data_IF_946248108547
#
_entry.id   IF_946248108547
#
_cell.length_a   1.000
_cell.length_b   1.000
_cell.length_c   1.000
_cell.angle_alpha   90.00
_cell.angle_beta   90.00
_cell.angle_gamma   90.00
#
_symmetry.space_group_name_H-M   'P 1'
#
loop_
_entity.id
_entity.type
_entity.pdbx_description
1 polymer ?
#
# COMPACT_ATOMS: atom_id res chain seq x y z
N UNK A 1 -11.52 22.64 -0.96
CA UNK A 1 -10.56 22.74 -1.22
C UNK A 1 -9.76 21.82 -2.69
N UNK A 2 -9.23 22.54 -3.24
CA UNK A 2 -8.13 21.81 -4.30
C UNK A 2 -6.76 22.46 -4.36
N UNK A 3 -6.15 21.22 -4.85
CA UNK A 3 -4.44 21.25 -5.19
C UNK A 3 -4.42 20.65 -6.42
N UNK A 4 -3.50 21.57 -7.61
CA UNK A 4 -3.30 20.50 -8.76
C UNK A 4 -1.65 20.81 -8.71
N UNK A 5 -0.96 19.60 -8.51
CA UNK A 5 0.82 19.51 -8.65
C UNK A 5 1.27 18.96 -9.89
N UNK A 6 2.57 20.05 -10.79
CA UNK A 6 2.67 18.93 -11.68
C UNK A 6 4.42 18.86 -11.42
N UNK A 7 4.89 17.61 -11.56
CA UNK A 7 6.06 16.92 -11.25
C UNK A 7 6.74 16.49 -12.47
N UNK A 8 8.23 16.71 -12.42
CA UNK A 8 9.31 15.83 -13.70
C UNK A 8 10.47 15.24 -12.36
N UNK A 9 10.01 14.08 -12.21
CA UNK A 9 10.72 13.52 -11.19
C UNK A 9 11.93 12.48 -12.60
N UNK A 10 13.08 12.31 -11.57
CA UNK A 10 13.97 10.99 -12.60
C UNK A 10 14.87 10.63 -11.34
N UNK A 11 15.03 9.13 -11.31
CA UNK A 11 15.31 8.23 -10.68
C UNK A 11 16.28 7.63 -11.22
N UNK A 12 17.20 7.34 -11.07
CA UNK A 12 18.53 6.89 -11.33
C UNK A 12 19.38 6.31 -10.05
N UNK A 13 19.38 4.80 -10.35
CA UNK A 13 20.33 3.47 -9.63
C UNK A 13 21.38 3.12 -10.06
N UNK A 14 22.78 3.81 -9.31
CA UNK A 14 23.64 3.13 -9.70
C UNK A 14 24.15 1.75 -8.67
N UNK A 15 24.96 1.19 -9.29
CA UNK A 15 25.40 -0.18 -8.29
C UNK A 15 26.09 0.67 -6.68
N UNK A 16 24.67 0.08 -6.04
CA UNK A 16 25.00 1.00 -4.64
C UNK A 16 25.26 0.05 -3.71
N UNK A 17 25.62 -0.07 -2.64
CA UNK A 17 25.07 -1.43 -2.11
C UNK A 17 24.22 -0.92 -0.63
N UNK A 18 23.82 -1.89 -0.29
CA UNK A 18 23.36 -1.83 1.30
C UNK A 18 22.45 -1.08 1.50
N UNK A 19 21.60 -0.05 0.83
CA UNK A 19 21.03 1.06 1.71
C UNK A 19 19.60 1.04 1.28
N UNK A 20 19.46 0.72 0.75
CA UNK A 20 18.35 0.67 -0.44
C UNK A 20 17.36 -0.43 0.42
N UNK A 21 16.37 -0.39 1.00
CA UNK A 21 15.37 -1.09 0.71
C UNK A 21 15.10 -1.68 -0.33
N UNK A 22 15.06 -3.38 -0.47
CA UNK A 22 14.77 -3.88 -1.77
C UNK A 22 15.67 -3.88 -2.86
N UNK A 23 16.88 -3.62 -2.49
CA UNK A 23 17.66 -3.54 -3.55
C UNK A 23 17.40 -4.47 -4.62
N UNK A 24 17.27 -5.50 -4.90
CA UNK A 24 16.85 -6.40 -5.87
C UNK A 24 15.57 -6.16 -6.66
N UNK A 25 14.78 -5.13 -6.47
CA UNK A 25 13.74 -5.17 -6.56
C UNK A 25 13.82 -3.55 -7.88
N UNK A 26 15.09 -2.90 -7.44
CA UNK A 26 15.85 -1.61 -8.35
C UNK A 26 16.58 -2.03 -9.73
N UNK A 27 15.88 -1.39 -10.75
CA UNK A 27 17.12 -2.03 -12.00
C UNK A 27 18.04 -1.03 -11.79
N UNK A 28 19.56 -1.84 -11.77
CA UNK A 28 20.66 -0.79 -12.22
C UNK A 28 20.85 -0.07 -13.12
N UNK A 29 21.51 0.61 -13.43
CA UNK A 29 22.09 2.44 -14.43
C UNK A 29 20.69 2.19 -15.57
N UNK A 30 19.87 2.15 -14.89
CA UNK A 30 18.65 2.99 -15.62
C UNK A 30 18.16 4.10 -15.11
N UNK A 31 17.66 4.66 -15.90
CA UNK A 31 16.86 5.99 -15.54
C UNK A 31 15.36 5.84 -15.73
N UNK A 32 14.53 6.15 -14.87
CA UNK A 32 13.24 6.50 -14.40
C UNK A 32 12.65 7.67 -14.64
N UNK A 33 12.47 8.38 -15.73
CA UNK A 33 12.03 9.66 -15.87
C UNK A 33 10.67 9.44 -15.98
N UNK A 34 9.77 10.43 -15.53
CA UNK A 34 8.16 10.22 -15.73
C UNK A 34 7.59 11.98 -15.14
N UNK A 35 6.53 12.55 -16.06
CA UNK A 35 5.72 13.56 -15.71
C UNK A 35 4.69 12.55 -14.97
N UNK A 36 4.76 13.78 -13.73
CA UNK A 36 3.41 13.16 -12.75
C UNK A 36 2.71 14.61 -13.08
N UNK A 37 1.70 14.26 -12.73
CA UNK A 37 -0.14 15.37 -12.32
C UNK A 37 -0.78 14.59 -11.14
N UNK A 38 -1.00 15.46 -10.12
CA UNK A 38 -2.21 15.26 -9.45
C UNK A 38 -3.21 16.09 -9.41
N UNK A 39 -4.26 15.88 -8.86
CA UNK A 39 -5.56 16.92 -8.35
C UNK A 39 -5.85 16.09 -7.35
N UNK A 40 -5.36 17.08 -5.91
CA UNK A 40 -6.03 16.76 -4.84
C UNK A 40 -7.42 17.60 -4.72
N UNK A 41 -8.99 17.22 -4.53
CA UNK A 41 -10.09 17.82 -3.67
C UNK A 41 -10.31 17.49 -2.30
N UNK A 42 -10.39 18.50 -1.55
CA UNK A 42 -11.14 18.40 0.08
C UNK A 42 -12.29 18.75 -0.07
N UNK A 43 -12.86 17.62 0.46
CA UNK A 43 -14.55 17.71 0.58
C UNK A 43 -15.12 17.60 2.26
N UNK A 44 -16.15 18.56 2.55
CA UNK A 44 -16.68 18.13 4.06
C UNK A 44 -18.37 18.42 3.25
N UNK A 45 -19.40 17.17 3.56
CA UNK A 45 -20.60 16.84 3.28
C UNK A 45 -21.25 16.59 4.40
N UNK A 46 -22.24 17.43 5.34
CA UNK A 46 -22.63 17.28 6.58
C UNK A 46 -21.40 16.55 7.42
N UNK A 47 -21.59 15.41 8.18
CA UNK A 47 -20.54 14.52 8.76
C UNK A 47 -19.76 13.71 8.35
N UNK A 48 -19.44 13.59 7.02
CA UNK A 48 -18.62 13.07 6.41
C UNK A 48 -17.43 14.26 5.68
N UNK A 49 -16.27 14.19 5.86
CA UNK A 49 -15.46 14.67 5.63
C UNK A 49 -14.28 14.10 4.25
N UNK A 50 -14.27 14.21 3.32
CA UNK A 50 -13.08 13.10 2.52
C UNK A 50 -12.22 13.89 1.60
N UNK A 51 -11.32 13.35 0.86
CA UNK A 51 -10.27 13.90 -0.14
C UNK A 51 -10.07 12.80 -1.27
N UNK A 52 -10.19 13.30 -2.17
CA UNK A 52 -10.30 12.50 -3.55
C UNK A 52 -8.98 12.95 -4.33
N UNK A 53 -8.04 12.33 -4.94
CA UNK A 53 -6.84 12.38 -5.31
C UNK A 53 -6.96 11.76 -6.12
N UNK A 54 -6.84 12.16 -8.03
CA UNK A 54 -6.40 11.93 -9.30
C UNK A 54 -4.78 12.22 -9.76
N UNK A 55 -4.34 11.40 -9.75
CA UNK A 55 -3.14 11.44 -10.02
C UNK A 55 -2.52 10.30 -11.34
N UNK A 56 -1.81 10.68 -12.74
CA UNK A 56 -1.73 10.39 -13.81
C UNK A 56 0.18 10.58 -13.54
N UNK A 57 0.77 9.54 -14.29
CA UNK A 57 2.24 9.28 -14.56
C UNK A 57 2.54 9.07 -15.64
N UNK A 58 3.59 9.42 -16.49
CA UNK A 58 3.55 8.80 -17.69
C UNK A 58 5.55 9.09 -17.84
N UNK A 59 5.65 7.81 -18.36
CA UNK A 59 7.49 7.94 -18.46
C UNK A 59 7.15 9.07 -19.83
N UNK A 60 8.70 9.49 -19.64
CA UNK A 60 9.31 10.83 -20.46
C UNK A 60 10.49 10.72 -20.56
N UNK A 61 10.80 11.80 -21.65
CA UNK A 61 12.54 12.23 -21.65
C UNK A 61 13.53 11.24 -21.48
N UNK A 62 14.19 10.37 -22.34
CA UNK A 62 14.88 9.51 -21.96
C UNK A 62 14.77 8.52 -20.39
N UNK A 63 13.59 8.16 -20.35
CA UNK A 63 13.35 7.42 -19.81
C UNK A 63 13.85 5.32 -19.91
N UNK A 64 13.98 5.12 -19.63
CA UNK A 64 14.59 3.63 -20.07
C UNK A 64 13.55 2.73 -20.06
N UNK A 65 12.07 2.96 -19.32
CA UNK A 65 11.10 2.52 -19.24
C UNK A 65 9.87 3.21 -19.94
N UNK A 66 8.77 2.57 -20.28
CA UNK A 66 7.59 2.84 -21.02
C UNK A 66 6.52 2.54 -20.47
N UNK A 67 5.55 3.49 -19.53
CA UNK A 67 4.51 3.15 -18.91
C UNK A 67 3.57 3.98 -18.70
N UNK A 68 2.63 4.25 -18.38
CA UNK A 68 1.29 4.95 -17.61
C UNK A 68 0.85 4.22 -16.96
N UNK A 69 0.55 5.10 -15.89
CA UNK A 69 -0.27 4.81 -14.57
C UNK A 69 -1.12 5.91 -14.28
N UNK A 70 -2.77 5.33 -13.63
CA UNK A 70 -3.64 6.74 -13.51
C UNK A 70 -4.42 5.69 -12.21
N UNK A 71 -3.98 6.51 -11.14
CA UNK A 71 -4.26 6.41 -9.92
C UNK A 71 -5.73 7.57 -9.50
N UNK A 72 -6.72 6.80 -9.07
CA UNK A 72 -8.00 7.24 -8.15
C UNK A 72 -7.76 6.82 -6.76
N UNK A 73 -7.75 7.93 -5.65
CA UNK A 73 -7.65 7.40 -4.38
C UNK A 73 -8.98 8.46 -3.34
N UNK A 74 -9.91 8.13 -2.97
CA UNK A 74 -10.84 8.36 -1.94
C UNK A 74 -10.78 8.22 -0.61
N UNK A 75 -10.27 9.17 0.05
CA UNK A 75 -10.44 8.86 1.77
C UNK A 75 -11.96 9.40 2.14
N UNK A 76 -12.47 8.93 2.59
CA UNK A 76 -13.61 9.16 3.54
C UNK A 76 -13.28 9.03 5.20
N UNK A 77 -14.10 10.22 5.97
CA UNK A 77 -14.25 9.57 7.57
C UNK A 77 -15.36 9.96 7.77
N UNK A 78 -16.38 9.61 7.99
CA UNK A 78 -17.52 9.47 8.57
C UNK A 78 -17.77 9.40 10.30
N UNK A 79 -18.65 10.04 10.90
CA UNK A 79 -19.38 9.67 12.14
C UNK A 79 -20.86 8.93 12.00
N UNK A 80 -20.67 7.50 12.22
CA UNK A 80 -21.70 6.86 12.49
C UNK A 80 -22.48 6.34 13.86
N UNK A 81 -23.63 6.67 14.21
CA UNK A 81 -24.09 6.20 15.98
C UNK A 81 -22.50 6.92 16.60
N UNK A 82 -21.90 7.74 16.39
CA UNK A 82 -20.60 7.96 17.50
C UNK A 82 -19.46 7.39 17.32
N UNK A 83 -19.64 6.39 16.30
CA UNK A 83 -17.93 5.77 15.72
C UNK A 83 -17.52 6.56 14.86
N UNK A 84 -16.35 6.55 14.56
CA UNK A 84 -15.87 6.71 13.48
C UNK A 84 -15.17 6.14 12.29
N UNK A 85 -15.76 5.90 11.43
CA UNK A 85 -15.54 5.09 10.28
C UNK A 85 -14.79 6.05 9.21
N UNK A 86 -13.28 5.23 8.99
CA UNK A 86 -12.34 5.38 7.89
C UNK A 86 -12.98 4.40 6.65
N UNK A 87 -12.96 5.01 5.14
CA UNK A 87 -12.97 4.25 3.89
C UNK A 87 -12.22 4.81 3.14
N UNK A 88 -11.20 3.83 2.62
CA UNK A 88 -10.74 4.16 1.73
C UNK A 88 -11.21 3.59 0.28
N UNK A 89 -11.16 3.67 -0.89
CA UNK A 89 -11.44 3.38 -2.37
C UNK A 89 -9.68 3.28 -3.22
N UNK A 90 -9.37 2.55 -3.67
CA UNK A 90 -8.44 2.58 -4.77
C UNK A 90 -8.29 2.44 -5.38
N UNK A 91 -8.01 2.84 -6.95
CA UNK A 91 -8.01 2.15 -7.84
C UNK A 91 -6.91 2.64 -8.86
N UNK A 92 -5.91 1.77 -9.22
CA UNK A 92 -4.53 1.86 -10.60
C UNK A 92 -5.23 1.50 -11.63
N UNK A 93 -5.25 2.06 -12.64
CA UNK A 93 -4.93 1.52 -14.15
C UNK A 93 -3.43 1.77 -14.91
N UNK A 94 -2.65 0.93 -15.61
CA UNK A 94 -1.71 0.72 -15.73
C UNK A 94 -1.83 0.40 -16.80
N UNK A 95 -0.67 1.21 -18.07
CA UNK A 95 -0.33 0.21 -19.70
C UNK A 95 1.20 0.76 -19.98
N UNK A 96 1.20 0.08 -20.76
CA UNK A 96 2.85 0.04 -20.94
C UNK A 96 3.75 -1.32 -20.30
N UNK A 97 4.58 -1.79 -21.77
CA UNK A 97 5.63 -2.92 -21.98
C UNK A 97 6.55 -2.81 -20.94
N UNK A 98 7.14 -1.91 -20.98
CA UNK A 98 8.58 -2.12 -20.00
C UNK A 98 8.37 -1.16 -18.37
N UNK A 99 7.59 -1.69 -17.41
CA UNK A 99 7.36 -1.15 -15.85
C UNK A 99 8.72 -0.86 -15.22
N UNK A 100 9.04 0.03 -14.56
CA UNK A 100 10.12 0.14 -13.89
C UNK A 100 9.74 -0.74 -12.48
N UNK A 101 10.43 -1.76 -11.59
CA UNK A 101 10.00 -2.15 -10.54
C UNK A 101 9.27 -1.77 -9.76
N UNK A 102 10.49 -0.63 -9.30
CA UNK A 102 9.87 0.19 -8.37
C UNK A 102 8.49 0.87 -8.03
N UNK A 103 7.72 0.83 -9.49
CA UNK A 103 6.79 1.83 -9.95
C UNK A 103 5.40 0.93 -10.02
N UNK A 104 5.67 -0.39 -9.63
CA UNK A 104 4.50 -1.38 -9.31
C UNK A 104 3.96 -1.20 -8.31
N UNK A 105 2.59 -1.51 -9.02
CA UNK A 105 1.78 -1.89 -7.81
C UNK A 105 1.72 -3.18 -6.86
N UNK A 106 1.85 -2.90 -5.24
CA UNK A 106 1.96 -3.93 -4.47
C UNK A 106 0.72 -3.81 -4.23
N UNK A 107 0.65 -5.20 -3.70
CA UNK A 107 -0.82 -6.25 -3.39
C UNK A 107 -1.21 -5.33 -1.81
N UNK A 108 0.26 -5.57 -0.55
CA UNK A 108 -0.30 -5.57 0.59
C UNK A 108 0.59 -4.48 1.36
N UNK A 109 0.43 -3.62 0.61
CA UNK A 109 1.47 -1.50 0.99
C UNK A 109 1.75 -1.51 -0.08
N UNK A 110 2.69 -0.11 0.70
CA UNK A 110 3.65 0.86 -0.35
C UNK A 110 4.50 -0.06 -1.45
N UNK A 111 4.78 0.40 -2.87
CA UNK A 111 5.89 0.18 -3.42
C UNK A 111 7.00 0.41 -2.75
N UNK A 112 8.27 0.30 -3.35
CA UNK A 112 9.79 0.89 -3.30
C UNK A 112 9.40 2.45 -3.63
N UNK A 113 9.24 3.20 -4.43
CA UNK A 113 8.87 4.36 -4.75
C UNK A 113 8.32 4.91 -3.47
N UNK A 114 7.18 4.54 -3.06
CA UNK A 114 6.37 5.23 -1.34
C UNK A 114 7.31 5.34 -0.73
N UNK A 115 8.16 4.20 -0.26
CA UNK A 115 9.37 3.77 0.80
C UNK A 115 10.39 4.60 1.02
N UNK A 116 10.96 4.76 -0.60
CA UNK A 116 11.88 5.69 -1.13
C UNK A 116 11.84 7.65 -0.89
N UNK A 117 10.42 7.86 -0.94
CA UNK A 117 9.43 9.40 -0.38
C UNK A 117 9.60 9.23 0.67
N UNK A 118 9.09 8.14 1.56
CA UNK A 118 8.76 8.54 3.12
C UNK A 118 10.57 8.90 3.63
N UNK A 119 10.34 10.29 4.52
CA UNK A 119 10.98 10.46 5.18
C UNK A 119 11.06 9.88 6.46
N UNK A 120 10.42 8.57 6.84
CA UNK A 120 10.90 7.71 8.27
C UNK A 120 11.59 6.36 7.44
N UNK A 121 10.97 6.18 6.02
CA UNK A 121 11.48 4.79 5.63
C UNK A 121 12.43 5.06 4.77
N UNK A 122 12.64 6.01 4.19
CA UNK A 122 13.86 6.38 3.12
C UNK A 122 15.79 6.05 3.63
N UNK A 123 15.84 6.54 4.97
CA UNK A 123 16.65 6.28 6.43
C UNK A 123 17.23 4.98 6.52
N UNK A 124 17.74 4.41 5.52
CA UNK A 124 18.20 3.29 5.90
C UNK A 124 19.39 2.93 6.97
N UNK A 125 19.16 1.34 7.51
CA UNK A 125 19.83 1.29 8.45
C UNK A 125 18.84 1.20 10.28
N UNK A 126 17.65 1.74 10.11
CA UNK A 126 16.65 1.96 10.92
C UNK A 126 16.02 1.10 10.88
N UNK A 127 15.37 0.14 9.74
CA UNK A 127 14.85 -0.97 10.08
C UNK A 127 15.69 -2.10 9.46
N UNK A 128 16.17 -3.39 10.30
CA UNK A 128 16.95 -4.34 9.55
C UNK A 128 16.04 -5.33 8.25
N UNK A 129 17.30 -5.59 6.93
CA UNK A 129 16.77 -6.26 5.88
C UNK A 129 15.09 -7.29 6.08
N UNK A 130 15.58 -7.63 7.24
CA UNK A 130 15.40 -9.01 7.36
C UNK A 130 13.51 -8.65 7.78
N UNK A 131 13.55 -7.29 8.31
CA UNK A 131 12.19 -6.87 8.71
C UNK A 131 11.20 -6.50 7.46
N UNK A 132 12.07 -5.73 6.00
CA UNK A 132 11.23 -5.44 5.27
C UNK A 132 11.52 -6.58 4.36
N UNK A 133 10.92 -7.24 4.19
CA UNK A 133 10.97 -8.20 3.01
C UNK A 133 9.61 -8.89 2.32
N UNK A 134 9.17 -8.58 1.45
CA UNK A 134 8.29 -9.54 0.61
C UNK A 134 8.86 -11.06 0.69
N UNK A 135 7.54 -12.17 1.57
CA UNK A 135 7.45 -13.47 1.36
C UNK A 135 8.60 -13.88 2.32
N UNK A 136 8.95 -12.93 3.17
CA UNK A 136 9.75 -13.53 4.64
C UNK A 136 8.95 -13.46 5.50
N UNK A 137 8.83 -14.97 6.53
CA UNK A 137 7.94 -14.91 7.47
C UNK A 137 8.39 -14.29 8.49
N UNK A 138 9.40 -13.71 8.31
CA UNK A 138 9.58 -12.27 9.65
C UNK A 138 9.45 -11.42 9.45
N UNK A 139 8.56 -10.81 7.79
CA UNK A 139 8.50 -9.35 7.74
C UNK A 139 7.22 -9.50 7.90
N UNK A 140 7.12 -8.61 9.21
CA UNK A 140 5.63 -7.55 9.74
C UNK A 140 6.04 -6.27 9.79
N UNK A 141 6.83 -5.52 9.07
CA UNK A 141 6.77 -4.49 8.86
C UNK A 141 5.95 -4.05 8.05
N UNK A 142 4.77 -3.03 7.66
CA UNK A 142 4.00 -3.06 6.77
C UNK A 142 3.86 -1.31 6.67
N UNK A 143 4.20 -0.94 5.29
CA UNK A 143 3.82 0.43 4.96
C UNK A 143 2.91 0.87 4.12
N UNK A 144 1.78 1.97 4.45
CA UNK A 144 0.74 2.16 3.77
C UNK A 144 1.27 2.33 2.29
N UNK A 145 0.14 1.87 1.19
CA UNK A 145 0.41 2.42 0.03
C UNK A 145 -0.28 1.16 -0.59
N UNK A 146 -0.50 1.13 -2.15
CA UNK A 146 -1.23 0.71 -3.00
C UNK A 146 -2.39 0.02 -2.42
N UNK A 147 -2.47 -1.25 -3.20
CA UNK A 147 -3.92 -1.84 -2.09
C UNK A 147 -4.50 -2.16 -1.27
N UNK A 148 -3.18 -1.81 0.05
CA UNK A 148 -3.43 -1.68 1.41
C UNK A 148 -3.97 -2.73 1.82
N UNK A 149 -3.99 -4.23 1.52
CA UNK A 149 -4.58 -5.30 2.36
C UNK A 149 -3.90 -6.06 2.96
N UNK A 150 -3.51 -5.94 4.17
CA UNK A 150 -2.85 -5.84 5.64
C UNK A 150 -2.64 -7.59 5.36
N UNK A 151 -3.45 -7.97 5.96
CA UNK A 151 -3.55 -9.39 6.08
C UNK A 151 -2.23 -10.35 4.93
N UNK A 152 -2.29 -9.74 4.25
CA UNK A 152 -1.35 -10.08 3.13
C UNK A 152 -0.09 -9.87 3.12
N UNK A 153 1.00 -9.05 3.79
CA UNK A 153 1.95 -8.68 4.25
C UNK A 153 3.01 -9.36 4.42
N UNK A 154 4.34 -9.40 3.33
CA UNK A 154 5.14 -10.27 3.81
C UNK A 154 5.19 -11.64 3.06
N UNK A 155 4.00 -12.12 2.62
CA UNK A 155 4.07 -13.53 1.83
C UNK A 155 4.24 -12.93 0.38
N UNK A 156 5.03 -14.24 -0.04
CA UNK A 156 4.88 -14.16 -1.52
C UNK A 156 3.74 -15.77 -1.70
N UNK A 157 2.86 -15.39 -2.49
CA UNK A 157 1.52 -16.43 -1.83
C UNK A 157 1.84 -17.60 -3.06
N UNK A 158 2.18 -18.63 -3.10
CA UNK A 158 1.97 -19.67 -4.00
C UNK A 158 0.54 -20.14 -3.72
N UNK A 159 -0.45 -19.91 -4.63
CA UNK A 159 -1.84 -20.36 -4.44
C UNK A 159 -1.65 -21.66 -5.00
N UNK A 160 -1.73 -22.80 -4.42
CA UNK A 160 -2.75 -23.98 -4.87
C UNK A 160 -3.99 -24.14 -5.81
N UNK A 161 -3.72 -24.48 -6.87
CA UNK A 161 -4.97 -24.64 -7.72
C UNK A 161 -4.40 -25.82 -8.71
N UNK A 162 -5.48 -26.42 -8.59
CA UNK A 162 -5.77 -27.99 -8.89
C UNK A 162 -4.33 -28.88 -8.81
N UNK A 163 -4.00 -29.08 -7.78
CA UNK A 163 -2.44 -29.56 -7.41
C UNK A 163 -1.24 -29.04 -8.03
N UNK A 164 -1.46 -28.01 -8.60
CA UNK A 164 -0.41 -27.07 -8.86
C UNK A 164 0.12 -25.94 -8.01
N UNK A 165 0.90 -25.63 -7.51
CA UNK A 165 1.28 -24.32 -7.43
C UNK A 165 1.78 -23.14 -7.60
N UNK A 166 0.64 -22.53 -8.31
CA UNK A 166 0.96 -21.12 -9.17
C UNK A 166 1.47 -19.60 -8.13
N UNK A 167 2.34 -19.60 -8.72
CA UNK A 167 3.05 -18.22 -8.20
C UNK A 167 2.40 -17.07 -8.37
N UNK A 168 1.98 -16.73 -7.47
CA UNK A 168 1.24 -15.47 -7.14
C UNK A 168 1.81 -14.37 -7.63
N UNK A 169 1.55 -13.17 -8.82
CA UNK A 169 2.24 -12.20 -9.22
C UNK A 169 1.89 -11.06 -7.46
N UNK A 170 2.76 -11.00 -6.88
CA UNK A 170 2.71 -10.07 -5.42
C UNK A 170 2.71 -8.52 -6.30
N UNK A 171 2.83 -8.43 -7.46
CA UNK A 171 3.23 -7.03 -7.50
C UNK A 171 1.91 -7.08 -9.15
N UNK A 172 1.84 -6.02 -9.50
CA UNK A 172 0.96 -5.74 -11.00
C UNK A 172 0.78 -4.59 -11.54
N UNK A 173 0.46 -3.95 -12.52
CA UNK A 173 -0.07 -2.80 -13.07
C UNK A 173 -1.17 -2.38 -13.05
N UNK A 174 -2.30 -2.97 -12.48
CA UNK A 174 -3.69 -2.54 -12.16
C UNK A 174 -4.04 -3.24 -10.94
N UNK A 175 -5.04 -2.44 -10.56
CA UNK A 175 -5.66 -3.00 -9.31
C UNK A 175 -6.76 -1.52 -8.73
N UNK A 176 -7.83 -2.12 -7.66
CA UNK A 176 -9.09 -2.23 -7.42
C UNK A 176 -8.91 -2.61 -5.50
N UNK A 177 -9.08 -1.65 -4.80
CA UNK A 177 -9.10 -1.98 -3.26
C UNK A 177 -10.04 -1.16 -2.47
N UNK A 178 -10.80 -1.71 -2.02
CA UNK A 178 -11.16 -1.24 -0.29
C UNK A 178 -10.96 -1.32 0.49
N UNK A 179 -10.48 -0.31 1.66
CA UNK A 179 -10.39 -0.53 3.13
C UNK A 179 -11.09 0.11 3.91
N UNK A 180 -11.49 -0.39 4.78
CA UNK A 180 -12.38 -0.06 6.44
C UNK A 180 -11.90 -0.17 7.42
N UNK A 181 -12.11 1.09 8.47
CA UNK A 181 -11.58 1.02 9.69
C UNK A 181 -12.38 1.68 10.47
N UNK A 182 -12.83 0.97 11.16
CA UNK A 182 -13.93 1.60 12.46
C UNK A 182 -13.20 1.79 14.05
N UNK A 183 -12.92 2.79 14.33
CA UNK A 183 -12.16 3.45 15.50
C UNK A 183 -12.80 3.22 16.83
N UNK A 184 -12.62 2.79 17.62
CA UNK A 184 -13.10 1.88 18.95
C UNK A 184 -12.56 2.82 19.78
N UNK A 185 -11.93 3.84 19.68
CA UNK A 185 -11.40 4.69 21.05
C UNK A 185 -12.70 5.47 22.10
N UNK A 186 -13.91 4.99 21.42
CA UNK A 186 -15.13 5.58 22.33
C UNK A 186 -15.19 4.52 23.71
N UNK A 187 -14.99 3.17 22.95
CA UNK A 187 -15.00 2.38 23.96
C UNK A 187 -14.39 2.08 24.76
N UNK A 188 -13.20 1.84 24.50
CA UNK A 188 -11.93 1.67 24.77
C UNK A 188 -10.66 3.06 24.71
N UNK A 189 -10.99 3.30 26.18
CA UNK A 189 -9.37 4.55 26.64
C UNK A 189 -8.72 4.17 27.10
N UNK A 190 -7.48 3.99 26.64
CA UNK A 190 -6.21 3.64 27.09
C UNK A 190 -4.93 3.94 26.35
N UNK A 191 -4.60 4.81 27.50
CA UNK A 191 -3.31 5.73 27.34
C UNK A 191 -1.87 4.85 27.99
N UNK A 192 -1.01 5.24 26.81
CA UNK A 192 -0.02 5.04 27.60
C UNK A 192 1.05 6.47 27.33
N UNK A 193 1.62 6.52 28.47
CA UNK A 193 2.26 7.62 28.42
C UNK A 193 1.52 8.57 28.94
N UNK A 194 2.13 9.82 27.64
CA UNK A 194 0.73 11.20 27.65
C UNK A 194 -0.25 10.84 26.46
N UNK A 195 -0.24 10.10 25.54
CA UNK A 195 -0.98 10.04 24.80
C UNK A 195 -2.20 8.69 24.38
N UNK A 196 -2.75 9.34 24.05
CA UNK A 196 -3.81 8.00 24.05
C UNK A 196 -3.35 6.69 22.99
N UNK A 197 -4.02 5.70 22.73
CA UNK A 197 -3.64 4.48 21.89
C UNK A 197 -5.06 4.33 21.52
N UNK A 198 -5.25 4.58 20.25
CA UNK A 198 -6.60 4.65 19.64
C UNK A 198 -6.92 2.91 18.77
N UNK A 199 -7.77 1.71 19.31
CA UNK A 199 -7.95 1.20 18.89
C UNK A 199 -8.53 1.22 17.58
N UNK A 200 -8.71 -0.21 16.48
CA UNK A 200 -9.99 -0.07 15.59
C UNK A 200 -10.15 -1.54 15.29
N UNK A 201 -10.81 -1.76 14.23
CA UNK A 201 -10.97 -3.06 13.78
C UNK A 201 -11.09 -2.38 12.36
N UNK A 202 -10.63 -3.34 11.49
CA UNK A 202 -10.69 -2.97 9.95
C UNK A 202 -10.96 -4.31 8.94
N UNK A 203 -10.81 -3.97 7.50
CA UNK A 203 -11.10 -5.13 6.55
C UNK A 203 -10.65 -4.69 5.65
N UNK A 204 -10.06 -5.38 4.81
CA UNK A 204 -9.56 -4.80 3.43
C UNK A 204 -10.10 -5.68 2.34
N UNK A 205 -9.84 -5.45 1.00
CA UNK A 205 -10.54 -6.35 0.01
C UNK A 205 -10.29 -5.93 -1.53
N UNK A 206 -9.85 -6.51 -2.28
CA UNK A 206 -9.17 -5.71 -3.68
C UNK A 206 -8.59 -7.13 -4.16
N UNK A 207 -8.60 -6.68 -5.46
CA UNK A 207 -7.74 -7.60 -6.93
C UNK A 207 -6.69 -6.63 -7.79
N UNK A 208 -5.51 -7.38 -8.25
CA UNK A 208 -4.29 -7.00 -8.63
C UNK A 208 -4.48 -8.10 -9.76
N UNK A 209 -3.40 -6.99 -11.20
CA UNK A 209 -3.52 -7.62 -12.49
C UNK A 209 -2.51 -7.25 -12.71
N UNK A 210 -1.65 -8.24 -13.33
CA UNK A 210 -0.08 -7.53 -14.19
C UNK A 210 -0.33 -7.54 -15.73
N UNK A 211 -1.52 -7.73 -16.17
CA UNK A 211 -1.52 -7.78 -17.60
C UNK A 211 -2.09 -6.71 -18.21
N UNK A 212 -2.32 -6.32 -19.66
CA UNK A 212 -2.36 -4.75 -19.95
C UNK A 212 -4.13 -4.91 -20.02
N UNK A 213 -4.99 -3.76 -19.49
CA UNK A 213 -6.01 -3.80 -20.21
C UNK A 213 -7.51 -4.31 -21.13
N UNK A 214 -6.35 -4.22 -22.20
CA UNK A 214 -6.74 -4.56 -23.56
C UNK A 214 -6.89 -5.73 -23.96
N UNK A 215 -6.05 -6.70 -22.80
CA UNK A 215 -6.91 -7.99 -23.40
C UNK A 215 -8.12 -8.53 -23.28
N UNK A 216 -8.69 -9.36 -23.93
CA UNK A 216 -10.30 -9.35 -24.01
C UNK A 216 -11.36 -9.82 -22.90
N UNK A 217 -10.89 -10.01 -21.85
CA UNK A 217 -11.77 -10.90 -21.00
C UNK A 217 -11.57 -10.35 -19.71
N UNK A 218 -12.10 -9.62 -19.14
CA UNK A 218 -12.13 -9.34 -17.57
C UNK A 218 -11.59 -9.73 -16.54
N UNK A 219 -12.16 -11.25 -16.89
CA UNK A 219 -11.54 -12.44 -16.10
C UNK A 219 -10.70 -13.03 -15.80
N UNK A 220 -9.67 -12.46 -16.72
CA UNK A 220 -8.34 -13.31 -17.60
C UNK A 220 -7.29 -12.43 -16.80
N UNK A 221 -7.81 -10.65 -16.32
CA UNK A 221 -6.84 -9.68 -16.85
C UNK A 221 -6.73 -9.82 -14.81
N UNK A 222 -7.49 -10.05 -14.19
CA UNK A 222 -7.36 -9.87 -12.56
C UNK A 222 -7.41 -11.36 -11.15
N UNK A 223 -6.56 -11.10 -10.88
CA UNK A 223 -6.78 -11.80 -10.12
C UNK A 223 -7.98 -11.96 -9.14
N UNK A 224 -8.24 -13.50 -8.49
CA UNK A 224 -9.14 -13.15 -7.50
C UNK A 224 -9.36 -12.42 -6.49
N UNK A 225 -10.39 -12.71 -6.03
CA UNK A 225 -11.14 -11.45 -5.18
C UNK A 225 -10.33 -12.04 -3.48
N UNK A 226 -9.26 -11.05 -3.56
CA UNK A 226 -8.66 -11.21 -1.62
C UNK A 226 -9.34 -10.08 -1.36
N UNK A 227 -9.19 -10.75 0.64
CA UNK A 227 -10.27 -9.74 1.41
C UNK A 227 -9.26 -9.95 3.08
N UNK A 228 -9.06 -9.42 3.65
CA UNK A 228 -8.77 -9.73 4.54
C UNK A 228 -9.44 -8.84 6.31
N UNK A 229 -9.26 -9.12 7.36
CA UNK A 229 -9.95 -8.21 8.28
C UNK A 229 -9.25 -8.59 9.62
N UNK A 230 -9.10 -7.54 10.75
CA UNK A 230 -8.03 -7.67 11.88
C UNK A 230 -8.53 -6.74 12.81
N UNK A 231 -8.08 -6.45 13.57
CA UNK A 231 -8.52 -5.35 14.68
C UNK A 231 -6.75 -4.73 14.54
N UNK A 232 -6.72 -3.38 15.05
CA UNK A 232 -5.28 -2.85 15.33
C UNK A 232 -5.06 -1.74 16.42
N UNK A 233 -4.04 -1.15 16.45
CA UNK A 233 -4.05 -0.32 17.77
C UNK A 233 -2.86 0.84 16.95
N UNK A 234 -3.13 2.41 17.03
CA UNK A 234 -2.20 3.43 16.24
C UNK A 234 -2.19 3.89 17.67
N UNK A 235 -0.76 4.67 17.79
CA UNK A 235 -0.19 5.44 18.80
C UNK A 235 0.50 6.84 17.87
N UNK A 236 0.31 7.65 18.12
CA UNK A 236 0.64 8.99 17.01
C UNK A 236 1.61 9.72 18.32
N UNK A 237 3.08 9.98 18.15
CA UNK A 237 3.93 10.45 18.66
C UNK A 237 3.66 11.90 17.90
N UNK A 238 4.00 12.87 18.93
CA UNK A 238 4.19 14.56 18.90
C UNK A 238 5.54 14.69 17.84
N UNK A 239 5.27 15.57 16.55
CA UNK A 239 5.98 16.23 15.86
C UNK A 239 7.70 16.25 16.47
N UNK A 240 8.63 15.57 15.90
CA UNK A 240 9.97 15.97 16.42
C UNK A 240 10.63 17.59 15.21
N UNK A 241 10.58 18.48 15.97
CA UNK A 241 11.00 19.70 14.90
C UNK A 241 10.07 20.25 14.20
N UNK A 242 10.69 19.98 12.91
CA UNK A 242 9.59 20.65 11.59
C UNK A 242 9.21 19.23 11.25
N UNK A 243 9.05 17.74 11.46
CA UNK A 243 8.63 16.72 11.06
C UNK A 243 7.39 16.57 11.33
N UNK A 244 6.83 15.62 10.17
CA UNK A 244 5.39 15.00 10.06
C UNK A 244 4.58 14.53 11.81
N UNK A 245 3.96 14.37 12.37
CA UNK A 245 3.62 13.61 13.57
C UNK A 245 4.26 11.90 12.94
N UNK A 246 4.81 11.34 13.53
CA UNK A 246 4.77 10.08 13.34
C UNK A 246 3.30 9.25 13.79
N UNK A 247 3.05 8.40 13.04
CA UNK A 247 1.76 7.03 13.72
C UNK A 247 2.30 6.05 13.68
N UNK A 248 2.46 5.37 14.43
CA UNK A 248 2.77 4.13 14.87
C UNK A 248 1.89 3.08 14.98
N UNK A 249 1.50 2.33 13.88
CA UNK A 249 1.01 0.72 13.87
C UNK A 249 1.03 -0.38 14.12
N UNK A 250 0.50 -1.01 15.14
CA UNK A 250 0.28 -2.47 15.27
C UNK A 250 -1.09 -3.24 14.91
N UNK A 251 -1.41 -3.92 13.88
CA UNK A 251 -2.07 -4.34 13.04
C UNK A 251 -2.37 -5.93 13.13
N UNK A 252 -3.31 -6.51 13.18
CA UNK A 252 -3.25 -7.88 13.38
C UNK A 252 -4.09 -8.47 12.78
N UNK A 253 -4.61 -9.07 11.75
CA UNK A 253 -5.15 -9.49 10.64
C UNK A 253 -5.03 -11.32 10.95
N UNK A 254 -6.13 -11.14 11.58
CA UNK A 254 -6.65 -12.73 11.62
C UNK A 254 -7.04 -13.62 10.91
N UNK A 255 -7.56 -12.95 10.10
CA UNK A 255 -8.60 -13.73 9.25
C UNK A 255 -7.85 -13.26 6.91
N UNK A 256 -8.15 -14.41 6.48
CA UNK A 256 -8.00 -14.06 5.56
C UNK A 256 -8.88 -14.93 4.58
N UNK A 257 -9.55 -14.68 3.37
CA UNK A 257 -10.82 -15.50 2.54
C UNK A 257 -9.83 -16.53 1.63
N UNK A 258 -8.16 -15.91 1.73
CA UNK A 258 -7.19 -17.05 0.99
C UNK A 258 -5.61 -17.33 1.60
N UNK A 259 -5.77 -17.69 2.67
CA UNK A 259 -4.29 -17.92 3.11
C UNK A 259 -3.58 -18.59 2.42
N UNK A 260 -1.67 -18.48 2.48
CA UNK A 260 -0.82 -19.28 1.75
C UNK A 260 -1.34 -20.62 1.93
N UNK A 261 -0.57 -21.35 1.12
CA UNK A 261 -0.46 -22.66 1.66
C UNK A 261 0.18 -23.00 2.96
N UNK A 262 -0.49 -24.03 3.77
CA UNK A 262 -0.10 -24.26 4.88
C UNK A 262 -0.54 -23.24 6.30
N UNK A 263 -1.32 -22.51 6.01
CA UNK A 263 -2.18 -21.47 6.78
C UNK A 263 -3.81 -21.63 6.69
N UNK A 264 -4.37 -21.03 8.10
CA UNK A 264 -5.54 -21.75 8.06
C UNK A 264 -6.66 -20.14 7.93
N UNK A 265 -7.40 -20.33 7.31
CA UNK A 265 -8.06 -18.91 7.78
C UNK A 265 -8.59 -18.14 8.40
N UNK A 266 -8.56 -18.75 10.28
CA UNK A 266 -8.18 -17.68 10.96
C UNK A 266 -7.09 -18.09 11.67
N UNK A 267 -5.93 -17.31 11.28
CA UNK A 267 -4.62 -17.41 12.31
C UNK A 267 -4.26 -16.03 12.80
N UNK A 268 -3.42 -15.95 13.59
CA UNK A 268 -2.52 -14.89 14.32
C UNK A 268 -1.51 -14.40 13.65
N UNK A 269 -1.56 -13.80 12.71
CA UNK A 269 -0.39 -12.58 12.12
C UNK A 269 -0.29 -10.95 12.82
N UNK A 270 0.54 -10.80 12.68
CA UNK A 270 0.83 -8.92 13.47
C UNK A 270 1.67 -8.02 12.20
N UNK A 271 1.34 -6.76 12.02
CA UNK A 271 2.20 -6.23 11.23
C UNK A 271 2.20 -4.90 12.17
N UNK A 272 3.56 -4.47 12.30
CA UNK A 272 4.12 -2.93 12.51
C UNK A 272 4.20 -1.84 11.79
N UNK A 273 3.79 -0.85 11.75
CA UNK A 273 3.91 0.09 10.75
C UNK A 273 4.10 1.53 11.11
#
# INVERSE_FOLDING_TARGET
KSKIEIGLLSYYRTKGENYMLYAEYWDINKFNNRIDLSLEHKYKINEISGEIELSTMSSALFSDYNYNKFILENINNASIFDLKLKSRIFVQIGTGDNWASESKLYFAGGNNEDLMNNEFTRSTGYIPNEYIGFGSTLNNFHHSGGLNLRGYAGYLIPQEENGNIESFNYSGKSGVAINLEIDLSKYFHIHLMNNELKPYIFGDAGIISNKDINSSNFTEIFTDLRADAGVGITYSLKPLYKMKPLILRLDIPFFLNRPPANEEYLEFRWLFG
#
